data_IF_494422345424
#
_entry.id   IF_494422345424
#
_cell.length_a   1.000
_cell.length_b   1.000
_cell.length_c   1.000
_cell.angle_alpha   90.00
_cell.angle_beta   90.00
_cell.angle_gamma   90.00
#
_symmetry.space_group_name_H-M   'P 1'
#
loop_
_entity.id
_entity.type
_entity.pdbx_description
1 polymer ?
#
# COMPACT_ATOMS: atom_id res chain seq x y z
N UNK A 1 -13.57 12.15 -28.74
CA UNK A 1 -12.00 11.79 -30.18
C UNK A 1 -10.40 12.67 -29.38
N UNK A 2 -9.53 11.96 -29.73
CA UNK A 2 -8.19 12.72 -29.38
C UNK A 2 -7.32 13.22 -30.46
N UNK A 3 -7.63 14.67 -30.76
CA UNK A 3 -6.83 15.55 -31.60
C UNK A 3 -5.77 15.46 -31.77
N UNK A 4 -4.95 16.31 -32.63
CA UNK A 4 -3.52 16.25 -32.86
C UNK A 4 -2.73 17.01 -31.80
N UNK A 5 -3.40 17.78 -31.52
CA UNK A 5 -3.05 18.57 -30.03
C UNK A 5 -3.11 17.92 -28.63
N UNK A 6 -4.16 16.96 -28.90
CA UNK A 6 -4.53 16.33 -27.63
C UNK A 6 -3.19 14.74 -27.69
N UNK A 7 -2.71 14.40 -28.69
CA UNK A 7 -1.91 13.85 -28.93
C UNK A 7 -0.65 14.10 -28.24
N UNK A 8 -0.14 15.77 -28.64
CA UNK A 8 0.95 15.78 -28.94
C UNK A 8 1.70 16.64 -27.35
N UNK A 9 0.73 17.55 -26.60
CA UNK A 9 0.34 17.38 -25.21
C UNK A 9 0.65 16.61 -24.47
N UNK A 10 -0.38 15.47 -24.79
CA UNK A 10 -0.10 14.11 -24.26
C UNK A 10 1.01 13.63 -24.27
N UNK A 11 1.49 13.30 -24.98
CA UNK A 11 2.99 12.51 -25.82
C UNK A 11 4.34 13.60 -24.73
N UNK A 12 4.42 15.25 -25.10
CA UNK A 12 5.13 15.63 -23.89
C UNK A 12 4.99 15.30 -22.52
N UNK A 13 4.35 15.44 -22.12
CA UNK A 13 3.68 15.35 -20.68
C UNK A 13 3.69 13.73 -20.26
N UNK A 14 3.27 12.71 -20.59
CA UNK A 14 3.87 11.24 -20.45
C UNK A 14 5.09 11.32 -20.48
N UNK A 15 6.25 11.58 -21.79
CA UNK A 15 7.58 11.70 -21.32
C UNK A 15 7.87 12.17 -20.06
N UNK A 16 7.42 13.15 -19.96
CA UNK A 16 8.15 14.14 -18.92
C UNK A 16 8.02 13.94 -17.32
N UNK A 17 6.74 12.77 -17.50
CA UNK A 17 6.01 12.22 -16.07
C UNK A 17 6.71 10.77 -15.84
N UNK A 18 6.99 10.34 -17.06
CA UNK A 18 7.67 8.86 -17.07
C UNK A 18 9.30 8.94 -17.10
N UNK A 19 9.92 9.97 -17.40
CA UNK A 19 11.22 10.25 -17.24
C UNK A 19 11.36 11.16 -15.78
N UNK A 20 10.65 11.13 -14.94
CA UNK A 20 10.85 12.37 -13.44
C UNK A 20 10.37 11.22 -12.89
N UNK A 21 9.65 10.11 -13.13
CA UNK A 21 8.96 8.91 -12.04
C UNK A 21 10.59 8.23 -12.24
N UNK A 22 10.70 7.58 -13.26
CA UNK A 22 12.33 7.06 -13.31
C UNK A 22 13.23 7.56 -12.25
N UNK A 23 13.36 8.50 -12.19
CA UNK A 23 14.62 9.48 -11.65
C UNK A 23 14.24 8.78 -10.07
N UNK A 24 12.89 9.67 -9.67
CA UNK A 24 13.01 9.47 -8.27
C UNK A 24 12.70 8.11 -7.93
N UNK A 25 12.12 7.02 -8.63
CA UNK A 25 12.48 5.70 -8.11
C UNK A 25 13.78 4.96 -8.30
N UNK A 26 14.95 5.55 -9.29
CA UNK A 26 15.82 4.55 -9.11
C UNK A 26 17.05 5.87 -7.70
N UNK A 27 16.65 7.06 -7.58
CA UNK A 27 17.08 7.49 -6.76
C UNK A 27 16.60 6.62 -5.22
N UNK A 28 15.76 6.55 -5.06
CA UNK A 28 14.62 5.65 -4.01
C UNK A 28 15.46 4.26 -4.18
N UNK A 29 15.48 3.88 -5.46
CA UNK A 29 16.33 2.27 -5.21
C UNK A 29 17.68 2.17 -5.09
N UNK A 30 18.40 3.64 -5.22
CA UNK A 30 19.72 3.48 -4.57
C UNK A 30 20.21 3.53 -2.95
N UNK A 31 19.04 4.03 -2.33
CA UNK A 31 18.91 3.97 -1.02
C UNK A 31 18.74 3.03 -0.37
N UNK A 32 17.41 2.60 -0.77
CA UNK A 32 16.60 0.73 -0.78
C UNK A 32 18.03 -0.11 -0.75
N UNK A 33 19.20 0.08 -1.79
CA UNK A 33 20.02 -1.10 -1.94
C UNK A 33 20.87 -0.63 -1.18
N UNK A 34 21.26 0.37 -0.47
CA UNK A 34 22.71 0.79 0.08
C UNK A 34 22.32 0.31 1.95
N UNK A 35 20.71 0.76 1.94
CA UNK A 35 20.05 -0.18 3.23
C UNK A 35 20.37 -1.58 3.56
N UNK A 36 19.81 -2.18 2.69
CA UNK A 36 19.85 -3.75 2.17
C UNK A 36 21.20 -4.31 2.60
N UNK A 37 22.05 -3.34 1.81
CA UNK A 37 23.63 -4.06 2.11
C UNK A 37 24.23 -3.71 3.65
N UNK A 38 23.48 -3.50 4.14
CA UNK A 38 24.01 -3.04 5.47
C UNK A 38 23.76 -4.54 6.45
N UNK A 39 22.79 -5.24 5.95
CA UNK A 39 22.60 -6.93 5.84
C UNK A 39 23.07 -7.95 5.10
N UNK A 40 23.87 -7.93 4.20
CA UNK A 40 24.72 -8.79 3.65
C UNK A 40 25.90 -8.90 4.72
N UNK A 41 25.83 -10.71 4.60
CA UNK A 41 26.33 -11.63 5.44
C UNK A 41 25.65 -12.08 6.43
N UNK A 42 24.69 -11.55 6.94
CA UNK A 42 23.22 -12.50 7.60
C UNK A 42 22.39 -13.57 6.92
N UNK A 43 23.35 -14.91 7.13
CA UNK A 43 22.60 -16.54 6.28
C UNK A 43 23.30 -16.05 4.85
N UNK A 44 22.67 -16.92 3.99
CA UNK A 44 22.79 -16.71 2.46
C UNK A 44 22.47 -14.94 1.92
N UNK A 45 22.48 -14.46 2.94
CA UNK A 45 22.02 -12.90 2.24
C UNK A 45 23.04 -12.14 1.93
N UNK A 46 23.35 -12.46 0.45
CA UNK A 46 24.49 -11.15 -0.45
C UNK A 46 24.20 -10.42 -1.20
N UNK A 47 25.02 -9.41 -1.35
CA UNK A 47 25.21 -8.25 -2.45
C UNK A 47 23.54 -8.30 -3.93
N UNK A 48 24.04 -10.02 -4.38
CA UNK A 48 22.79 -10.40 -5.71
C UNK A 48 21.47 -10.23 -4.74
N UNK A 49 21.51 -10.89 -3.81
CA UNK A 49 19.88 -10.61 -3.06
C UNK A 49 19.60 -9.47 -2.35
N UNK A 50 20.93 -8.76 -2.32
CA UNK A 50 20.01 -6.86 -1.80
C UNK A 50 19.86 -6.54 -3.22
N UNK A 51 20.39 -6.46 -4.06
CA UNK A 51 20.26 -5.74 -5.70
C UNK A 51 18.39 -6.64 -6.16
N UNK A 52 18.07 -8.21 -6.04
CA UNK A 52 16.72 -8.48 -6.36
C UNK A 52 15.86 -8.35 -5.49
N UNK A 53 16.29 -7.96 -4.04
CA UNK A 53 15.12 -7.29 -3.25
C UNK A 53 14.79 -6.05 -3.71
N UNK A 54 15.31 -5.15 -3.79
CA UNK A 54 15.32 -3.81 -4.46
C UNK A 54 14.59 -3.78 -5.74
N UNK A 55 14.80 -4.43 -6.69
CA UNK A 55 14.32 -4.29 -7.70
C UNK A 55 13.32 -5.20 -7.92
N UNK A 56 12.61 -5.82 -7.10
CA UNK A 56 11.44 -6.59 -6.86
C UNK A 56 10.74 -5.58 -5.94
N UNK A 57 10.98 -4.61 -5.22
CA UNK A 57 10.15 -3.37 -4.84
C UNK A 57 9.77 -2.20 -5.45
N UNK A 58 10.56 -2.19 -6.20
CA UNK A 58 10.29 -1.03 -7.78
C UNK A 58 9.14 -0.87 -8.15
N UNK A 59 8.30 -1.58 -8.66
CA UNK A 59 6.81 -1.08 -8.40
C UNK A 59 6.47 -0.94 -7.24
N UNK A 60 6.70 -1.09 -6.00
CA UNK A 60 5.51 -0.53 -5.14
C UNK A 60 6.40 0.75 -4.96
N UNK A 61 7.48 1.14 -5.25
CA UNK A 61 7.93 2.75 -5.38
C UNK A 61 7.27 3.72 -6.58
N UNK A 62 6.54 3.14 -7.72
CA UNK A 62 6.19 3.57 -8.95
C UNK A 62 5.01 3.92 -7.99
N UNK A 63 4.19 3.14 -7.16
CA UNK A 63 2.90 3.44 -6.56
C UNK A 63 3.12 5.17 -5.60
N UNK A 64 3.87 4.52 -4.72
CA UNK A 64 3.95 5.81 -3.60
C UNK A 64 4.51 7.21 -4.85
N UNK A 65 5.47 6.83 -5.19
CA UNK A 65 5.65 8.14 -6.41
C UNK A 65 5.24 8.87 -7.26
N UNK A 66 4.20 8.11 -7.67
CA UNK A 66 3.73 8.30 -8.90
C UNK A 66 2.85 9.48 -8.55
N UNK A 67 1.61 10.14 -7.61
CA UNK A 67 1.31 11.32 -7.85
C UNK A 67 2.21 12.42 -7.82
N UNK A 68 3.26 12.55 -7.12
CA UNK A 68 4.69 13.21 -7.09
C UNK A 68 5.06 13.43 -8.61
N UNK A 69 5.40 12.18 -8.99
CA UNK A 69 5.93 12.33 -10.67
C UNK A 69 4.86 12.56 -11.18
N UNK A 70 3.81 12.71 -11.33
CA UNK A 70 3.09 13.12 -12.36
C UNK A 70 2.54 15.04 -12.11
N UNK A 71 2.89 15.31 -10.74
CA UNK A 71 2.60 16.70 -10.59
C UNK A 71 4.08 17.74 -11.24
N UNK A 72 4.78 17.03 -11.15
CA UNK A 72 6.82 17.56 -11.30
C UNK A 72 6.68 17.24 -13.19
N UNK A 73 6.15 16.23 -13.47
CA UNK A 73 6.27 16.00 -14.52
C UNK A 73 5.06 16.50 -15.86
N UNK A 74 4.43 16.87 -15.44
CA UNK A 74 3.38 17.45 -15.57
C UNK A 74 4.03 18.94 -16.08
N UNK A 75 4.54 19.50 -14.67
CA UNK A 75 4.80 20.80 -14.96
C UNK A 75 5.97 20.81 -15.26
N UNK A 76 6.94 20.19 -15.80
CA UNK A 76 8.27 20.13 -16.84
C UNK A 76 7.46 19.71 -18.09
N UNK A 77 6.61 19.16 -18.68
CA UNK A 77 6.13 19.04 -19.57
C UNK A 77 5.57 19.98 -20.22
N UNK A 78 4.43 20.80 -19.61
CA UNK A 78 3.84 21.98 -19.81
C UNK A 78 4.52 22.74 -20.12
N UNK A 79 5.57 23.22 -18.81
CA UNK A 79 6.77 24.27 -18.95
C UNK A 79 7.69 24.16 -19.91
N UNK A 80 8.05 23.48 -20.48
CA UNK A 80 8.43 23.04 -22.16
C UNK A 80 8.09 23.57 -22.94
N UNK A 81 6.37 23.54 -22.97
CA UNK A 81 6.18 24.17 -23.78
C UNK A 81 5.83 25.36 -23.80
N UNK A 82 5.53 25.68 -22.75
CA UNK A 82 5.58 27.49 -22.10
C UNK A 82 6.61 27.99 -23.02
N UNK A 83 8.22 27.68 -22.59
CA UNK A 83 8.91 28.22 -22.22
C UNK A 83 9.56 28.34 -24.04
N UNK A 84 8.87 27.26 -25.08
CA UNK A 84 9.00 27.28 -26.75
C UNK A 84 7.76 28.34 -26.93
N UNK A 85 7.08 29.06 -25.97
CA UNK A 85 6.00 30.16 -26.78
C UNK A 85 4.70 28.66 -27.57
N UNK A 86 4.55 27.68 -27.36
CA UNK A 86 3.93 26.84 -28.03
C UNK A 86 2.62 26.50 -27.42
N UNK A 87 2.12 27.08 -26.20
CA UNK A 87 1.23 27.26 -25.44
C UNK A 87 0.60 28.81 -26.10
N UNK A 88 1.17 29.32 -26.46
CA UNK A 88 1.11 30.75 -26.55
C UNK A 88 0.52 30.26 -28.25
N UNK A 89 0.86 30.05 -28.76
CA UNK A 89 0.68 29.77 -30.26
C UNK A 89 -0.85 29.33 -30.33
N UNK A 90 -0.97 28.42 -29.48
CA UNK A 90 -1.81 27.08 -29.32
C UNK A 90 -3.44 27.95 -28.98
N UNK A 91 -3.05 29.05 -28.10
CA UNK A 91 -4.45 29.59 -27.58
C UNK A 91 -4.68 30.87 -28.55
N UNK A 92 -3.45 31.57 -29.50
CA UNK A 92 -3.25 32.70 -30.92
C UNK A 92 -3.89 31.66 -31.54
N UNK A 93 -4.25 30.25 -32.01
CA UNK A 93 -4.64 29.58 -32.82
C UNK A 93 -6.37 29.20 -32.44
N UNK A 94 -6.95 29.61 -31.46
CA UNK A 94 -8.29 29.28 -30.87
C UNK A 94 -8.46 28.31 -29.63
N UNK A 95 -7.31 27.83 -29.57
CA UNK A 95 -7.23 26.75 -28.81
C UNK A 95 -7.48 26.96 -26.87
N UNK A 96 -8.04 27.10 -26.66
CA UNK A 96 -8.82 27.02 -25.47
C UNK A 96 -7.82 26.80 -24.34
N UNK A 97 -7.46 27.47 -23.24
CA UNK A 97 -7.18 27.05 -21.68
C UNK A 97 -7.91 26.25 -20.76
N UNK A 98 -8.93 25.81 -21.51
CA UNK A 98 -9.77 24.95 -21.05
C UNK A 98 -9.61 23.42 -21.74
N UNK A 99 -8.98 24.00 -23.56
CA UNK A 99 -9.45 22.63 -23.68
C UNK A 99 -7.62 21.70 -23.55
N UNK A 100 -6.64 22.83 -23.75
CA UNK A 100 -5.55 22.29 -22.91
C UNK A 100 -5.43 21.84 -21.51
N UNK A 101 -6.13 22.13 -20.28
CA UNK A 101 -6.60 21.32 -19.39
C UNK A 101 -7.40 19.83 -19.78
N UNK A 102 -8.08 19.73 -20.37
CA UNK A 102 -8.80 18.88 -20.98
C UNK A 102 -8.30 17.60 -21.86
N UNK A 103 -6.56 18.33 -22.30
CA UNK A 103 -5.50 17.30 -23.13
C UNK A 103 -4.78 16.58 -22.48
N UNK A 104 -4.68 17.79 -21.07
CA UNK A 104 -4.11 17.07 -19.82
C UNK A 104 -4.62 15.84 -19.48
N UNK A 105 -6.00 16.23 -19.24
CA UNK A 105 -7.07 15.30 -18.41
C UNK A 105 -7.34 14.22 -19.07
N UNK A 106 -7.34 14.33 -20.34
CA UNK A 106 -7.27 12.94 -21.23
C UNK A 106 -6.44 11.82 -21.38
N UNK A 107 -4.62 12.14 -21.03
CA UNK A 107 -3.63 11.94 -20.70
C UNK A 107 -3.41 11.28 -19.51
N UNK A 108 -3.90 11.37 -18.26
CA UNK A 108 -4.05 11.30 -17.28
C UNK A 108 -4.95 9.56 -17.04
N UNK A 109 -5.93 9.53 -18.14
CA UNK A 109 -6.67 8.20 -18.62
C UNK A 109 -5.71 7.17 -18.54
N UNK A 110 -4.72 6.85 -19.15
CA UNK A 110 -3.75 5.24 -19.32
C UNK A 110 -3.23 5.59 -18.00
N UNK A 111 -2.45 6.44 -17.78
CA UNK A 111 -1.49 6.61 -16.30
C UNK A 111 -2.82 6.15 -15.06
N UNK A 112 -3.91 6.52 -15.12
CA UNK A 112 -4.62 5.81 -14.06
C UNK A 112 -4.89 4.12 -14.03
N UNK A 113 -4.99 3.67 -15.08
CA UNK A 113 -5.44 2.77 -15.86
C UNK A 113 -3.47 1.75 -15.56
N UNK A 114 -2.50 2.17 -15.51
CA UNK A 114 -1.51 1.46 -14.83
C UNK A 114 -1.18 1.69 -13.86
N UNK A 115 -1.32 2.73 -12.99
CA UNK A 115 -1.29 2.48 -11.45
C UNK A 115 -2.76 1.86 -10.87
N UNK A 116 -3.66 1.65 -11.19
CA UNK A 116 -4.41 0.91 -10.92
C UNK A 116 -3.97 -1.01 -10.92
N UNK A 117 -3.25 -1.20 -12.07
CA UNK A 117 -2.87 -2.58 -12.38
C UNK A 117 -1.62 -2.53 -11.73
N UNK A 118 -0.80 -1.78 -11.32
CA UNK A 118 0.27 -1.16 -10.92
C UNK A 118 -0.02 -1.34 -9.04
N UNK A 119 -0.95 -0.98 -8.59
CA UNK A 119 -0.95 -0.92 -7.09
C UNK A 119 -1.86 -2.35 -6.84
N UNK A 120 -2.90 -3.12 -7.73
CA UNK A 120 -3.87 -4.43 -7.54
C UNK A 120 -2.63 -5.60 -7.64
N UNK A 121 -2.23 -5.59 -8.56
CA UNK A 121 -1.48 -7.16 -8.96
C UNK A 121 -0.05 -6.85 -8.95
N UNK A 122 0.73 -5.98 -9.82
CA UNK A 122 2.12 -5.59 -9.72
C UNK A 122 2.93 -5.62 -8.68
N UNK A 123 2.54 -4.61 -7.60
CA UNK A 123 3.30 -3.84 -6.51
C UNK A 123 3.39 -5.25 -5.13
N UNK A 124 1.86 -5.39 -4.84
CA UNK A 124 1.83 -6.61 -3.71
C UNK A 124 2.41 -7.53 -4.24
N UNK A 125 2.26 -8.25 -5.66
CA UNK A 125 3.16 -9.58 -5.47
C UNK A 125 4.62 -8.94 -5.38
N UNK A 126 5.28 -8.16 -6.23
CA UNK A 126 6.71 -8.04 -6.10
C UNK A 126 7.13 -7.30 -4.72
N UNK A 127 6.52 -7.11 -3.87
CA UNK A 127 6.72 -6.48 -2.20
C UNK A 127 6.63 -8.08 -1.89
N UNK A 128 5.20 -8.87 -1.80
CA UNK A 128 5.55 -10.00 -0.80
C UNK A 128 6.77 -11.11 -1.73
N UNK A 129 7.11 -11.10 -3.13
CA UNK A 129 8.38 -11.53 -3.09
C UNK A 129 9.67 -11.02 -2.89
N UNK A 130 10.12 -10.09 -2.77
CA UNK A 130 11.19 -9.71 -2.04
C UNK A 130 10.75 -10.22 -1.01
N UNK A 131 10.01 -9.94 0.06
CA UNK A 131 10.33 -10.35 1.45
C UNK A 131 10.54 -11.64 1.58
N UNK A 132 9.78 -12.60 1.19
CA UNK A 132 9.74 -13.72 0.67
C UNK A 132 10.95 -14.48 0.53
N UNK A 133 11.49 -13.74 -0.97
CA UNK A 133 12.80 -14.15 -1.21
C UNK A 133 14.10 -13.69 -0.04
N UNK A 134 13.90 -12.22 0.79
CA UNK A 134 15.16 -11.99 1.50
C UNK A 134 15.05 -12.88 3.04
N UNK A 135 13.57 -13.23 3.46
CA UNK A 135 13.52 -14.73 4.93
C UNK A 135 13.97 -15.41 4.43
N UNK A 136 13.85 -16.06 3.24
CA UNK A 136 14.58 -16.95 2.62
C UNK A 136 15.50 -17.35 2.93
N UNK A 137 16.49 -16.01 2.14
CA UNK A 137 17.99 -16.05 2.14
C UNK A 137 18.76 -15.74 3.69
N UNK A 138 17.95 -15.22 4.71
CA UNK A 138 18.39 -14.44 5.95
C UNK A 138 18.43 -15.81 6.19
N UNK A 139 16.98 -16.29 6.67
CA UNK A 139 16.73 -17.44 7.77
C UNK A 139 16.69 -18.92 7.43
N UNK A 140 16.46 -19.37 6.11
CA UNK A 140 16.67 -20.61 5.60
C UNK A 140 15.05 -21.17 5.28
N UNK A 141 13.93 -20.43 5.52
CA UNK A 141 13.05 -20.72 5.04
C UNK A 141 11.67 -19.36 4.53
N UNK A 142 10.65 -19.71 3.73
CA UNK A 142 10.27 -18.65 2.58
C UNK A 142 8.89 -18.28 3.24
N UNK A 143 8.12 -19.67 4.35
CA UNK A 143 7.41 -18.85 5.28
C UNK A 143 8.10 -18.54 6.62
N UNK A 144 7.63 -17.25 6.93
CA UNK A 144 7.80 -16.47 8.49
C UNK A 144 7.88 -17.38 9.73
N UNK A 145 8.97 -18.03 9.71
CA UNK A 145 9.39 -19.13 11.27
C UNK A 145 9.97 -17.64 11.25
N UNK A 146 9.16 -16.36 12.05
CA UNK A 146 9.19 -15.78 13.66
C UNK A 146 9.63 -16.60 14.25
N UNK A 147 11.25 -17.10 14.81
CA UNK A 147 12.01 -17.26 16.18
C UNK A 147 10.95 -17.03 16.97
N UNK A 148 10.05 -16.21 17.06
CA UNK A 148 9.34 -15.76 18.13
C UNK A 148 7.55 -15.79 17.89
N UNK A 149 7.56 -16.94 16.83
CA UNK A 149 5.55 -17.36 16.79
C UNK A 149 5.10 -16.22 16.67
N UNK A 150 3.76 -16.70 16.44
CA UNK A 150 2.54 -15.84 15.78
C UNK A 150 1.38 -15.77 16.95
N UNK A 151 0.86 -14.59 17.34
CA UNK A 151 -0.31 -14.63 18.02
C UNK A 151 -1.75 -14.53 17.24
N UNK A 152 -2.47 -14.82 16.85
CA UNK A 152 -3.90 -14.08 16.73
C UNK A 152 -4.78 -13.99 17.53
N UNK A 153 -6.31 -13.49 17.50
CA UNK A 153 -7.20 -13.21 17.87
C UNK A 153 -8.23 -14.28 16.79
N UNK A 154 -9.11 -15.07 17.48
CA UNK A 154 -10.56 -14.75 16.98
C UNK A 154 -11.58 -14.75 18.14
N UNK A 155 -12.75 -13.98 17.79
CA UNK A 155 -13.71 -13.20 18.73
C UNK A 155 -12.92 -13.17 20.02
N UNK A 156 -13.15 -14.35 21.19
CA UNK A 156 -12.48 -14.32 22.16
C UNK A 156 -11.53 -15.23 23.25
N UNK A 157 -11.10 -15.74 21.93
CA UNK A 157 -9.92 -17.13 21.73
C UNK A 157 -8.46 -16.44 21.13
N UNK A 158 -7.69 -16.14 21.64
CA UNK A 158 -5.86 -15.94 21.33
C UNK A 158 -5.66 -16.88 20.75
N UNK A 159 -4.59 -16.77 20.09
CA UNK A 159 -4.13 -18.54 19.27
C UNK A 159 -2.84 -17.94 19.50
N UNK A 160 -1.54 -18.45 20.07
CA UNK A 160 -0.40 -18.75 19.91
C UNK A 160 0.25 -19.97 19.03
N UNK A 161 0.90 -19.29 18.07
CA UNK A 161 1.16 -20.52 16.89
C UNK A 161 2.82 -20.45 16.61
N UNK A 162 3.57 -21.46 17.44
CA UNK A 162 5.06 -21.11 17.17
C UNK A 162 5.49 -21.43 16.24
N UNK A 163 5.43 -22.31 15.56
CA UNK A 163 6.06 -22.71 13.64
C UNK A 163 5.15 -22.88 12.89
N UNK A 164 4.98 -22.27 11.89
CA UNK A 164 4.19 -22.89 10.77
C UNK A 164 4.72 -23.28 9.46
N UNK A 165 4.63 -24.67 9.01
CA UNK A 165 5.43 -25.11 8.49
C UNK A 165 5.22 -25.19 7.22
N UNK A 166 4.26 -25.19 6.64
CA UNK A 166 3.86 -25.13 5.71
C UNK A 166 2.25 -24.16 5.27
N UNK A 167 1.84 -23.48 3.96
CA UNK A 167 0.41 -23.13 4.88
C UNK A 167 -0.53 -23.37 5.01
N UNK A 168 -0.30 -24.73 4.96
CA UNK A 168 -1.70 -25.63 5.73
C UNK A 168 -1.27 -26.87 6.75
N UNK A 169 -0.08 -26.18 7.03
CA UNK A 169 0.27 -27.31 8.51
C UNK A 169 1.18 -26.26 9.21
N UNK A 170 0.54 -26.22 10.67
CA UNK A 170 1.01 -25.47 12.09
C UNK A 170 1.42 -26.53 12.93
N UNK A 171 2.60 -25.73 13.74
CA UNK A 171 2.72 -26.37 15.15
C UNK A 171 2.73 -25.81 16.43
N UNK A 172 2.74 -26.62 17.51
CA UNK A 172 2.82 -25.90 18.64
C UNK A 172 1.63 -25.15 18.77
N UNK A 173 0.97 -25.02 18.52
CA UNK A 173 -0.96 -24.75 18.54
C UNK A 173 -1.21 -24.02 20.36
N UNK A 174 -1.38 -22.92 20.78
CA UNK A 174 -2.01 -22.79 22.04
C UNK A 174 -3.31 -21.49 21.84
N UNK A 175 -4.10 -22.12 21.94
CA UNK A 175 -5.27 -21.59 22.14
C UNK A 175 -6.25 -21.40 23.71
N UNK A 176 -6.27 -20.00 23.66
CA UNK A 176 -6.51 -19.48 25.45
C UNK A 176 -7.72 -19.10 25.36
N UNK A 177 -8.82 -19.77 25.70
CA UNK A 177 -10.25 -18.93 25.29
C UNK A 177 -10.62 -18.36 26.80
N UNK A 178 -11.13 -16.95 26.31
CA UNK A 178 -11.30 -16.25 27.22
C UNK A 178 -13.20 -16.09 27.68
N UNK A 179 -14.05 -15.80 28.54
CA UNK A 179 -15.07 -15.65 28.67
C UNK A 179 -15.54 -13.94 28.50
N UNK A 180 -17.04 -13.32 28.52
CA UNK A 180 -17.09 -11.85 28.09
C UNK A 180 -16.72 -11.07 29.14
N UNK A 181 -16.04 -11.87 30.15
CA UNK A 181 -15.91 -11.16 31.70
C UNK A 181 -14.33 -11.08 31.50
N UNK A 182 -13.31 -11.39 30.91
CA UNK A 182 -12.13 -11.52 30.41
C UNK A 182 -11.33 -12.49 31.33
N UNK A 183 -12.25 -13.09 31.95
CA UNK A 183 -11.58 -14.54 32.76
C UNK A 183 -11.07 -16.17 31.56
N UNK A 184 -10.03 -16.59 32.26
CA UNK A 184 -9.88 -17.42 31.23
C UNK A 184 -10.19 -18.45 31.57
N UNK A 185 -11.34 -19.66 30.49
CA UNK A 185 -12.09 -20.31 30.58
C UNK A 185 -11.54 -21.66 30.52
N UNK A 186 -10.33 -21.81 29.29
CA UNK A 186 -9.71 -23.16 29.03
C UNK A 186 -8.48 -22.62 28.28
N UNK A 187 -7.52 -23.77 28.26
CA UNK A 187 -6.60 -23.24 27.74
C UNK A 187 -6.14 -24.47 26.71
N UNK A 188 -5.87 -24.44 25.70
CA UNK A 188 -6.15 -25.77 24.63
C UNK A 188 -4.81 -25.98 23.88
N UNK A 189 -4.18 -27.12 23.91
CA UNK A 189 -2.75 -26.97 23.24
C UNK A 189 -2.25 -28.81 22.26
N UNK A 190 -2.06 -27.96 21.47
CA UNK A 190 -2.04 -28.80 20.14
C UNK A 190 -0.96 -29.27 19.53
N UNK A 191 -0.11 -30.24 19.15
CA UNK A 191 0.83 -29.92 18.81
C UNK A 191 1.12 -29.88 17.02
N UNK A 192 0.04 -30.40 16.52
CA UNK A 192 -0.33 -30.33 15.06
C UNK A 192 -1.16 -29.58 14.61
N UNK A 193 -1.58 -29.29 13.49
CA UNK A 193 -2.98 -28.49 13.08
C UNK A 193 -2.65 -28.57 11.40
N UNK A 194 -3.51 -29.16 11.12
CA UNK A 194 -4.12 -29.56 9.40
C UNK A 194 -5.40 -28.41 8.99
N UNK A 195 -4.93 -27.78 7.86
CA UNK A 195 -6.35 -27.11 7.48
C UNK A 195 -6.78 -28.22 6.36
N UNK A 196 -7.89 -28.87 6.63
CA UNK A 196 -8.67 -29.53 5.72
C UNK A 196 -9.77 -28.30 4.56
N UNK A 197 -9.71 -28.56 3.28
CA UNK A 197 -10.11 -27.27 2.25
C UNK A 197 -11.95 -27.59 2.23
N UNK A 198 -11.27 -28.94 2.04
CA UNK A 198 -13.19 -29.27 1.50
C UNK A 198 -13.88 -29.58 2.66
N UNK A 199 -13.56 -29.30 4.18
CA UNK A 199 -14.57 -28.81 5.17
C UNK A 199 -14.59 -27.62 6.51
N UNK A 200 -13.20 -26.49 5.58
CA UNK A 200 -12.62 -25.31 5.89
C UNK A 200 -12.71 -25.08 7.31
N UNK A 201 -12.00 -26.29 8.24
CA UNK A 201 -11.92 -26.07 9.53
C UNK A 201 -10.21 -26.68 9.80
N UNK A 202 -9.67 -26.33 10.72
CA UNK A 202 -8.62 -26.80 10.83
C UNK A 202 -8.74 -28.41 11.91
N UNK A 203 -8.02 -29.21 11.36
CA UNK A 203 -7.68 -30.33 12.35
C UNK A 203 -6.51 -30.33 12.64
N UNK A 204 -6.68 -30.65 14.50
CA UNK A 204 -5.50 -30.72 15.29
C UNK A 204 -5.35 -31.88 15.71
N UNK A 205 -4.15 -32.14 16.04
CA UNK A 205 -3.72 -33.55 16.39
C UNK A 205 -2.72 -33.44 18.11
N UNK A 206 -2.89 -34.40 18.33
CA UNK A 206 -2.40 -34.49 19.51
C UNK A 206 -3.00 -33.04 20.49
N UNK A 207 -4.26 -32.58 20.84
CA UNK A 207 -5.31 -31.89 21.85
C UNK A 207 -5.12 -32.18 23.47
N UNK A 208 -4.24 -31.39 24.19
CA UNK A 208 -4.43 -31.13 25.34
C UNK A 208 -5.30 -30.10 26.01
N UNK A 209 -6.27 -29.97 26.56
CA UNK A 209 -7.45 -29.37 26.37
C UNK A 209 -7.17 -29.27 28.49
N UNK A 210 -7.33 -28.22 29.26
CA UNK A 210 -7.21 -27.59 30.34
C UNK A 210 -8.14 -26.22 30.77
N UNK A 211 -9.04 -27.34 31.06
CA UNK A 211 -10.59 -26.09 31.61
C UNK A 211 -10.77 -25.54 32.98
N UNK A 212 -10.61 -24.29 33.29
CA UNK A 212 -10.40 -23.63 34.21
C UNK A 212 -11.96 -23.19 35.39
N UNK A 213 -12.95 -23.85 34.95
CA UNK A 213 -13.89 -23.48 34.90
C UNK A 213 -14.57 -23.34 36.76
N UNK A 214 -14.01 -24.08 37.57
CA UNK A 214 -14.10 -23.31 39.12
C UNK A 214 -12.90 -23.31 39.36
N UNK A 215 -13.21 -22.47 40.58
CA UNK A 215 -11.71 -21.59 41.61
C UNK A 215 -10.54 -22.73 41.86
N UNK A 216 -10.98 -24.10 42.22
CA UNK A 216 -10.34 -25.11 42.96
C UNK A 216 -9.74 -26.61 41.74
N UNK A 217 -10.67 -26.25 40.44
CA UNK A 217 -10.18 -27.71 40.02
C UNK A 217 -9.87 -27.24 38.04
N UNK A 218 -8.65 -27.78 37.64
CA UNK A 218 -8.50 -27.66 36.42
C UNK A 218 -8.46 -29.14 35.87
N UNK A 219 -10.02 -29.34 35.30
CA UNK A 219 -10.02 -30.62 34.28
C UNK A 219 -9.40 -30.82 33.04
N UNK A 220 -8.29 -31.99 33.35
CA UNK A 220 -7.26 -31.57 32.06
C UNK A 220 -8.16 -32.88 30.55
N UNK A 221 -8.52 -32.72 29.47
CA UNK A 221 -8.76 -33.49 28.56
C UNK A 221 -7.73 -34.01 27.65
N UNK A 222 -7.50 -35.11 27.40
CA UNK A 222 -6.24 -35.59 26.17
C UNK A 222 -7.33 -36.07 24.84
N UNK A 223 -7.08 -35.64 23.72
CA UNK A 223 -7.63 -36.28 22.53
C UNK A 223 -6.85 -36.01 21.13
N UNK A 224 -6.95 -37.32 20.54
CA UNK A 224 -6.13 -37.58 19.55
C UNK A 224 -6.24 -36.08 18.53
N UNK A 225 -7.46 -36.13 18.28
CA UNK A 225 -7.71 -35.19 16.74
C UNK A 225 -9.07 -34.71 17.64
N UNK A 226 -8.75 -32.91 16.77
CA UNK A 226 -10.21 -31.95 17.33
C UNK A 226 -10.23 -31.06 16.08
N UNK A 227 -11.53 -30.84 15.86
CA UNK A 227 -12.21 -29.96 14.61
C UNK A 227 -12.49 -28.40 15.20
N UNK A 228 -11.20 -27.98 15.14
CA UNK A 228 -11.28 -26.64 15.19
C UNK A 228 -12.07 -25.74 14.59
N UNK A 229 -13.02 -25.45 14.38
CA UNK A 229 -14.02 -24.34 13.47
C UNK A 229 -13.56 -22.86 13.60
N UNK A 230 -12.36 -22.25 13.05
CA UNK A 230 -12.38 -20.96 13.49
C UNK A 230 -12.11 -20.23 12.05
N UNK A 231 -12.66 -18.77 11.90
CA UNK A 231 -12.42 -17.98 11.05
C UNK A 231 -10.88 -17.65 10.38
N UNK A 232 -9.53 -18.12 11.02
CA UNK A 232 -8.64 -17.99 10.69
C UNK A 232 -8.17 -19.35 9.46
N UNK A 233 -8.19 -18.84 8.52
CA UNK A 233 -7.20 -19.52 6.98
C UNK A 233 -6.24 -19.61 7.08
N UNK A 234 -5.67 -20.11 6.36
CA UNK A 234 -4.07 -20.33 5.53
C UNK A 234 -3.60 -18.90 5.17
N UNK A 235 -5.02 -18.63 4.26
CA UNK A 235 -4.29 -17.28 3.71
C UNK A 235 -4.34 -15.87 4.68
N UNK A 236 -5.34 -16.12 5.23
CA UNK A 236 -5.33 -15.06 6.68
C UNK A 236 -4.15 -14.99 7.54
N UNK A 237 -3.44 -16.17 7.96
CA UNK A 237 -2.43 -16.47 8.52
C UNK A 237 -0.76 -15.47 7.66
N UNK A 238 -1.09 -16.12 7.01
CA UNK A 238 0.15 -15.57 5.49
C UNK A 238 0.42 -13.53 5.75
N UNK A 239 -0.94 -13.00 6.16
CA UNK A 239 -1.37 -11.78 5.98
C UNK A 239 -1.10 -11.01 7.51
N UNK A 240 -1.02 -12.23 8.32
CA UNK A 240 -0.96 -11.51 10.38
C UNK A 240 0.59 -10.87 10.02
N UNK A 241 1.63 -11.22 8.87
CA UNK A 241 2.97 -11.38 9.14
C UNK A 241 3.13 -9.64 7.75
N UNK A 242 2.18 -9.46 7.97
CA UNK A 242 2.44 -8.41 6.26
C UNK A 242 2.20 -6.74 6.60
N UNK A 243 2.54 -5.85 6.17
CA UNK A 243 2.30 -4.70 6.39
C UNK A 243 1.40 -4.41 5.68
N UNK A 244 0.13 -3.25 5.94
CA UNK A 244 -1.13 -3.11 5.40
C UNK A 244 -0.75 -2.84 3.94
N UNK A 245 -0.01 -1.89 4.28
CA UNK A 245 0.58 -1.30 2.62
C UNK A 245 0.97 -1.84 1.59
N UNK A 246 1.26 -3.29 1.77
CA UNK A 246 1.78 -4.43 0.69
C UNK A 246 0.70 -5.19 0.04
N UNK A 247 -0.30 -5.07 0.69
CA UNK A 247 -1.80 -6.03 0.61
C UNK A 247 -2.43 -5.57 -0.72
N UNK A 248 -2.96 -5.79 -1.54
CA UNK A 248 -3.80 -6.05 -2.74
C UNK A 248 -4.99 -5.35 -2.42
N UNK A 249 -5.86 -4.64 -3.04
CA UNK A 249 -6.97 -3.85 -2.49
C UNK A 249 -8.00 -5.09 -2.07
N UNK A 250 -8.00 -5.93 -2.62
CA UNK A 250 -8.77 -7.32 -2.73
C UNK A 250 -8.48 -7.98 -1.46
N UNK A 251 -7.49 -8.33 -1.03
CA UNK A 251 -6.43 -8.93 0.19
C UNK A 251 -6.69 -7.73 1.57
N UNK A 252 -6.50 -6.08 1.04
CA UNK A 252 -7.44 -5.42 2.32
C UNK A 252 -8.40 -5.64 2.13
N UNK A 253 -9.75 -5.89 1.84
CA UNK A 253 -10.50 -6.07 2.04
C UNK A 253 -11.25 -7.28 2.76
N UNK A 254 -10.53 -8.65 2.47
CA UNK A 254 -11.21 -9.62 2.88
C UNK A 254 -10.42 -9.60 3.96
N UNK A 255 -9.20 -8.95 4.87
CA UNK A 255 -8.75 -8.85 6.04
C UNK A 255 -8.90 -7.67 7.03
N UNK A 256 -9.83 -6.55 6.62
CA UNK A 256 -10.68 -5.54 7.01
C UNK A 256 -11.98 -6.73 8.04
N UNK A 257 -12.69 -6.97 6.80
CA UNK A 257 -13.80 -8.21 7.08
C UNK A 257 -13.21 -9.12 8.13
N UNK A 258 -12.19 -9.86 7.92
CA UNK A 258 -12.04 -10.66 9.36
C UNK A 258 -11.52 -9.88 10.51
N UNK A 259 -11.00 -8.53 10.32
CA UNK A 259 -10.68 -8.01 11.91
C UNK A 259 -12.14 -7.82 12.21
N UNK A 260 -12.79 -6.94 11.32
CA UNK A 260 -14.25 -6.45 11.85
C UNK A 260 -15.13 -7.73 12.46
N UNK A 261 -14.92 -8.61 11.57
CA UNK A 261 -15.93 -10.44 12.61
C UNK A 261 -15.20 -10.35 13.64
N UNK A 262 -13.93 -10.27 13.77
CA UNK A 262 -12.71 -10.93 15.14
C UNK A 262 -12.88 -9.71 15.87
N UNK A 263 -13.72 -8.67 15.91
CA UNK A 263 -14.05 -7.65 17.37
C UNK A 263 -12.67 -6.72 17.23
N UNK A 264 -11.64 -6.77 15.94
CA UNK A 264 -10.37 -5.97 16.23
C UNK A 264 -10.90 -4.34 15.35
N UNK A 265 -9.77 -3.41 15.87
CA UNK A 265 -9.69 -2.29 15.01
C UNK A 265 -9.21 -2.25 14.04
N UNK A 266 -9.78 -2.45 12.68
CA UNK A 266 -9.63 -2.34 11.42
C UNK A 266 -8.93 -1.23 10.49
N UNK A 267 -8.76 -0.21 11.43
CA UNK A 267 -8.79 1.21 10.82
C UNK A 267 -7.52 1.45 9.84
N UNK A 268 -6.70 0.58 10.16
CA UNK A 268 -4.85 0.94 9.71
C UNK A 268 -5.33 0.28 8.44
N UNK A 269 -5.85 -0.66 8.56
CA UNK A 269 -6.16 -1.39 6.80
C UNK A 269 -7.02 -0.46 6.10
N UNK A 270 -8.36 -0.39 6.87
CA UNK A 270 -9.42 0.60 5.79
C UNK A 270 -8.36 1.85 5.66
N UNK A 271 -7.59 2.98 6.13
CA UNK A 271 -6.48 3.77 5.98
C UNK A 271 -5.90 3.33 4.33
N UNK A 272 -5.02 2.31 4.74
CA UNK A 272 -4.40 2.04 3.41
C UNK A 272 -5.38 1.37 2.13
N UNK A 273 -6.34 1.12 2.36
CA UNK A 273 -7.24 0.53 1.09
C UNK A 273 -8.34 1.62 0.73
N UNK A 274 -8.13 3.01 0.81
CA UNK A 274 -8.47 4.32 0.73
C UNK A 274 -7.83 5.10 -0.10
N UNK A 275 -6.31 5.19 0.26
CA UNK A 275 -5.36 5.87 -0.22
C UNK A 275 -4.98 5.03 -1.61
N UNK A 276 -5.17 3.31 -1.14
CA UNK A 276 -4.91 2.79 -2.76
C UNK A 276 -5.92 2.92 -3.89
N UNK A 277 -7.12 2.97 -3.61
CA UNK A 277 -8.33 3.20 -3.71
C UNK A 277 -8.35 4.69 -4.95
N UNK A 278 -7.91 5.83 -4.03
CA UNK A 278 -7.90 7.13 -4.28
C UNK A 278 -6.24 7.52 -5.09
N UNK A 279 -5.82 6.37 -5.27
CA UNK A 279 -4.41 7.11 -5.58
C UNK A 279 -4.35 7.44 -7.15
N UNK A 280 -5.39 6.68 -8.21
CA UNK A 280 -5.06 7.40 -9.65
C UNK A 280 -5.91 8.77 -9.68
N UNK A 281 -7.03 8.66 -8.54
CA UNK A 281 -7.66 10.36 -8.25
C UNK A 281 -6.71 11.48 -8.08
N UNK A 282 -5.72 11.11 -7.49
CA UNK A 282 -4.52 11.44 -6.47
C UNK A 282 -3.92 12.02 -7.60
N UNK A 283 -3.18 11.08 -8.41
CA UNK A 283 -2.38 11.91 -9.84
C UNK A 283 -2.98 12.51 -10.95
N UNK A 284 -4.63 12.36 -10.54
CA UNK A 284 -4.81 13.23 -11.60
C UNK A 284 -5.41 14.75 -11.30
N UNK A 285 -5.44 14.77 -9.82
CA UNK A 285 -5.71 16.14 -9.17
C UNK A 285 -4.16 16.64 -9.02
N UNK A 286 -3.06 16.13 -8.95
CA UNK A 286 -1.48 16.61 -9.01
C UNK A 286 -1.57 16.96 -10.46
N UNK A 287 -1.68 16.40 -11.93
CA UNK A 287 -1.86 17.11 -13.06
C UNK A 287 -2.47 18.50 -13.46
N UNK A 288 -3.87 18.38 -12.80
CA UNK A 288 -4.78 18.99 -12.80
C UNK A 288 -3.98 20.70 -11.75
N UNK A 289 -3.40 20.35 -10.72
CA UNK A 289 -2.44 21.56 -10.02
C UNK A 289 -0.99 21.83 -11.55
N UNK A 290 -0.52 21.18 -11.64
CA UNK A 290 0.32 21.58 -12.77
C UNK A 290 -0.24 22.83 -13.44
N UNK A 291 -1.43 21.91 -14.10
CA UNK A 291 -2.25 22.88 -15.36
C UNK A 291 -2.14 24.32 -14.71
N UNK A 292 -2.85 24.18 -13.59
CA UNK A 292 -2.96 25.43 -12.69
C UNK A 292 -1.74 26.21 -13.04
N UNK A 293 -0.93 26.28 -12.14
CA UNK A 293 0.37 26.04 -12.10
C UNK A 293 0.68 27.35 -13.33
N UNK A 294 1.01 26.12 -14.30
CA UNK A 294 1.68 26.73 -15.63
C UNK A 294 0.69 28.06 -16.18
N UNK A 295 -0.47 27.73 -15.56
CA UNK A 295 -1.73 28.92 -16.24
C UNK A 295 -1.61 29.98 -15.37
N UNK A 296 -1.39 29.60 -13.66
CA UNK A 296 -1.01 30.71 -12.85
C UNK A 296 0.17 31.36 -13.06
N UNK A 297 0.21 30.90 -11.59
CA UNK A 297 1.38 32.09 -10.97
C UNK A 297 3.03 31.70 -11.77
N UNK A 298 3.28 30.00 -12.39
CA UNK A 298 4.68 30.07 -12.75
C UNK A 298 4.75 29.84 -14.32
N UNK A 299 3.96 31.01 -15.12
CA UNK A 299 3.85 31.02 -16.17
C UNK A 299 4.93 31.38 -17.24
N UNK A 300 5.48 32.68 -16.12
CA UNK A 300 6.59 33.30 -16.44
C UNK A 300 8.01 32.82 -15.79
N UNK A 301 7.98 32.18 -15.22
CA UNK A 301 9.00 31.95 -14.37
C UNK A 301 10.47 30.81 -15.34
N UNK A 302 11.25 31.02 -14.53
CA UNK A 302 11.99 29.80 -15.90
C UNK A 302 12.04 28.77 -15.14
N UNK A 303 12.71 27.29 -15.77
CA UNK A 303 12.72 25.93 -15.52
C UNK A 303 12.77 25.68 -14.17
N UNK A 304 13.34 26.41 -13.33
CA UNK A 304 14.39 25.88 -12.09
C UNK A 304 13.28 25.83 -11.34
N UNK A 305 12.51 27.06 -11.36
CA UNK A 305 11.77 27.59 -10.28
C UNK A 305 10.20 26.74 -10.86
N UNK A 306 10.12 26.22 -11.19
CA UNK A 306 9.04 25.05 -11.71
C UNK A 306 9.16 23.89 -10.92
N UNK A 307 10.82 23.59 -11.22
CA UNK A 307 11.25 22.13 -10.93
C UNK A 307 10.98 22.36 -9.41
N UNK A 308 11.41 23.45 -8.63
CA UNK A 308 11.58 23.55 -7.30
C UNK A 308 10.44 23.78 -6.74
N UNK A 309 9.03 24.22 -7.23
CA UNK A 309 7.82 24.27 -6.98
C UNK A 309 7.34 23.08 -6.91
N UNK A 310 7.29 22.37 -8.03
CA UNK A 310 6.96 20.84 -8.29
C UNK A 310 7.23 19.90 -7.01
N UNK A 311 8.59 20.12 -6.82
CA UNK A 311 9.38 19.07 -5.65
C UNK A 311 8.37 19.86 -4.48
N UNK A 312 8.77 20.61 -3.84
CA UNK A 312 7.62 21.33 -2.92
C UNK A 312 6.26 21.12 -2.77
N UNK A 313 5.74 21.05 -3.83
CA UNK A 313 4.28 20.85 -3.96
C UNK A 313 4.04 19.44 -3.95
N UNK A 314 5.03 18.49 -4.31
CA UNK A 314 4.66 17.28 -3.99
C UNK A 314 5.20 16.41 -3.20
N UNK A 315 6.37 16.94 -2.29
CA UNK A 315 6.55 16.80 -0.57
C UNK A 315 5.72 17.50 0.22
N UNK A 316 4.94 18.61 0.02
CA UNK A 316 3.53 18.56 0.63
C UNK A 316 2.76 17.95 0.93
N UNK A 317 1.93 17.34 -0.26
CA UNK A 317 1.24 16.68 -0.67
C UNK A 317 1.55 15.23 0.38
N UNK A 318 3.15 14.45 -0.12
CA UNK A 318 3.41 13.40 0.73
C UNK A 318 3.38 13.57 1.95
N UNK A 319 3.35 14.69 2.92
CA UNK A 319 3.50 15.58 4.19
C UNK A 319 2.15 14.89 4.59
N UNK A 320 0.76 15.82 3.84
CA UNK A 320 0.08 15.81 3.98
C UNK A 320 -0.55 14.33 4.23
N UNK A 321 -0.66 13.84 3.16
CA UNK A 321 -1.15 12.17 2.84
C UNK A 321 -0.80 11.67 4.11
N UNK A 322 0.57 11.48 4.83
CA UNK A 322 1.24 10.43 5.63
C UNK A 322 0.42 11.17 6.93
N UNK A 323 0.29 12.66 7.20
CA UNK A 323 0.47 13.00 8.76
C UNK A 323 -1.28 12.83 8.86
N UNK A 324 -2.40 13.19 7.59
CA UNK A 324 -3.67 13.12 7.74
C UNK A 324 -3.98 11.45 8.21
N UNK A 325 -2.93 10.47 7.52
CA UNK A 325 -3.50 9.19 7.81
C UNK A 325 -3.08 8.81 9.30
N UNK A 326 -1.91 9.25 9.81
CA UNK A 326 -1.84 8.90 11.27
C UNK A 326 -2.73 9.60 12.25
N UNK A 327 -2.88 10.72 11.51
CA UNK A 327 -3.88 11.40 12.60
C UNK A 327 -5.96 10.86 12.55
N UNK A 328 -5.83 10.20 11.85
CA UNK A 328 -6.74 9.84 11.34
C UNK A 328 -6.99 8.43 12.70
N UNK A 329 -6.03 7.99 12.93
CA UNK A 329 -5.95 6.66 13.66
C UNK A 329 -6.10 7.02 14.93
N UNK A 330 -5.33 8.13 15.53
CA UNK A 330 -5.36 8.74 16.96
C UNK A 330 -6.69 9.49 17.11
N UNK A 331 -7.17 10.11 16.58
CA UNK A 331 -8.62 11.13 16.33
C UNK A 331 -9.62 10.06 15.89
N UNK A 332 -9.73 9.19 15.78
CA UNK A 332 -11.08 8.47 15.01
C UNK A 332 -11.71 8.81 13.77
N UNK A 333 -11.00 9.32 13.25
CA UNK A 333 -12.11 10.24 11.92
C UNK A 333 -12.04 8.91 10.58
N UNK A 334 -13.11 9.01 9.98
CA UNK A 334 -13.31 8.01 9.75
C UNK A 334 -11.97 7.84 8.34
N UNK A 335 -11.97 6.72 8.13
CA UNK A 335 -10.13 6.65 6.98
C UNK A 335 -10.45 6.60 5.88
N UNK A 336 -11.78 7.16 5.13
CA UNK A 336 -12.03 7.91 3.83
C UNK A 336 -11.64 8.97 3.65
N UNK A 337 -12.43 9.75 4.93
CA UNK A 337 -12.11 11.31 4.93
C UNK A 337 -10.02 11.36 4.97
N UNK A 338 -9.93 11.10 5.84
CA UNK A 338 -8.12 10.83 5.85
C UNK A 338 -7.45 10.96 4.55
N UNK A 339 -8.18 9.84 3.67
CA UNK A 339 -7.38 9.28 2.43
C UNK A 339 -7.76 10.53 1.32
N UNK A 340 -8.90 11.03 1.77
CA UNK A 340 -9.14 11.65 0.44
C UNK A 340 -8.95 13.38 0.69
N UNK A 341 -8.86 13.52 2.19
CA UNK A 341 -8.36 15.25 2.32
C UNK A 341 -7.02 15.78 1.63
N UNK A 342 -6.19 15.21 1.58
CA UNK A 342 -5.06 15.74 0.80
C UNK A 342 -4.97 16.35 -0.85
N UNK A 343 -6.04 15.04 -1.42
CA UNK A 343 -6.53 15.32 -2.60
C UNK A 343 -7.52 16.11 -2.83
N UNK A 344 -8.32 16.50 -1.97
CA UNK A 344 -9.49 17.28 -1.94
C UNK A 344 -8.82 18.76 -1.82
N UNK A 345 -7.92 19.11 -0.95
CA UNK A 345 -7.09 20.13 -0.55
C UNK A 345 -6.59 20.74 -1.89
N UNK A 346 -6.14 19.84 -2.39
CA UNK A 346 -5.13 19.99 -3.95
C UNK A 346 -6.20 20.54 -5.08
N UNK A 347 -6.79 19.79 -5.49
CA UNK A 347 -8.18 19.88 -6.15
C UNK A 347 -8.99 21.31 -5.68
N UNK A 348 -8.98 21.98 -4.57
CA UNK A 348 -9.74 23.42 -4.27
C UNK A 348 -8.97 24.27 -4.86
N UNK A 349 -7.34 24.09 -4.47
CA UNK A 349 -6.06 25.02 -4.83
C UNK A 349 -5.90 25.08 -6.22
N UNK A 350 -6.08 24.35 -6.96
CA UNK A 350 -6.42 23.77 -8.12
C UNK A 350 -7.21 24.43 -8.71
N UNK A 351 -8.05 24.25 -8.55
CA UNK A 351 -9.65 25.06 -9.19
C UNK A 351 -9.41 26.43 -8.99
N UNK A 352 -9.36 26.95 -7.29
CA UNK A 352 -8.81 28.80 -7.30
C UNK A 352 -8.39 28.92 -8.13
N UNK A 353 -6.49 28.26 -8.45
CA UNK A 353 -5.88 29.13 -8.74
C UNK A 353 -6.38 28.86 -11.06
N UNK A 354 -7.23 28.16 -11.15
CA UNK A 354 -7.72 28.65 -12.61
C UNK A 354 -9.17 29.40 -12.63
N UNK A 355 -9.69 29.66 -11.22
CA UNK A 355 -10.68 30.49 -11.52
C UNK A 355 -10.31 32.36 -11.32
N UNK A 356 -9.25 32.21 -10.62
CA UNK A 356 -9.01 33.64 -10.01
C UNK A 356 -8.59 34.31 -11.82
N UNK A 357 -8.63 34.16 -12.25
CA UNK A 357 -7.82 34.79 -13.38
C UNK A 357 -8.47 34.30 -14.90
N UNK A 358 -9.59 34.70 -14.79
CA UNK A 358 -10.93 35.22 -15.41
C UNK A 358 -10.69 36.90 -15.66
#
# INVERSE_FOLDING_TARGET
>A
MFGVLDRYIGRTILNSILMTLFLLVSLSGIIKFVEQLRKVGDGDYTAMSAGVFTLLTVPKDIDIFFPMAALLGALLGLGALASRSELVVMQASGFTRLQIAMSVMKTAIPLVIVTMIMGEWIAPAGEQWARNYRAEKIVGSSLVVTDSGMWAKDAHDFIYIQRIKDASTIQDVSIYRFDDHRKLESVMFAARGTYDADKKLWVLSQVQESILGSQQKITGSQRLTYDWKTNLTPEKLGIVSLNADSLSIRGLYQYITYLKESGQVASVYQLSMWQKILAPLSAAVMMLMAVSFIFGPLRTVPMGVRVVSGIVGGFLFYILNQGFGNWSLVYSIPPVVAAALPSVLFLGVSIFLLVKRK
#
